data_IF_985650575259
#
_entry.id   IF_985650575259
#
_cell.length_a   1.000
_cell.length_b   1.000
_cell.length_c   1.000
_cell.angle_alpha   90.00
_cell.angle_beta   90.00
_cell.angle_gamma   90.00
#
_symmetry.space_group_name_H-M   'P 1'
#
loop_
_entity.id
_entity.type
_entity.pdbx_description
1 polymer ?
#
# COMPACT_ATOMS: atom_id res chain seq x y z
N UNK A 1 -3.32 -8.58 -7.47
CA UNK A 1 -4.01 -7.13 -7.31
C UNK A 1 -4.45 -6.17 -8.72
N UNK A 2 -5.39 -5.81 -8.90
CA UNK A 2 -5.84 -5.02 -10.00
C UNK A 2 -5.50 -3.80 -10.24
N UNK A 3 -5.09 -3.88 -11.86
CA UNK A 3 -4.54 -2.30 -12.65
C UNK A 3 -4.95 -0.86 -11.53
N UNK A 4 -6.41 -1.12 -11.19
CA UNK A 4 -7.23 0.15 -10.99
C UNK A 4 -7.36 1.32 -11.35
N UNK A 5 -6.84 2.57 -10.67
CA UNK A 5 -7.81 4.03 -11.67
C UNK A 5 -6.41 4.39 -10.25
N UNK A 6 -6.20 6.01 -11.01
CA UNK A 6 -5.69 7.34 -10.07
C UNK A 6 -6.09 7.01 -8.59
N UNK A 7 -7.37 6.17 -7.86
CA UNK A 7 -8.15 6.83 -6.84
C UNK A 7 -7.44 5.10 -5.93
N UNK A 8 -7.79 4.07 -6.84
CA UNK A 8 -7.53 2.68 -6.18
C UNK A 8 -6.63 1.59 -7.03
N UNK A 9 -5.66 0.70 -6.36
CA UNK A 9 -5.26 -0.48 -7.05
C UNK A 9 -3.72 0.07 -7.90
N UNK A 10 -3.41 -0.45 -8.17
CA UNK A 10 -2.06 -0.73 -8.81
C UNK A 10 -1.48 0.83 -9.34
N UNK A 11 -2.29 1.27 -10.15
CA UNK A 11 -1.92 2.66 -10.86
C UNK A 11 -2.11 3.45 -9.34
N UNK A 12 -2.90 3.44 -8.69
CA UNK A 12 -2.70 4.89 -7.67
C UNK A 12 -1.70 4.49 -6.35
N UNK A 13 -0.93 3.51 -6.70
CA UNK A 13 -0.27 3.30 -5.85
C UNK A 13 1.20 3.75 -6.62
N UNK A 14 1.16 3.85 -7.87
CA UNK A 14 2.28 3.74 -8.71
C UNK A 14 2.11 5.17 -8.53
N UNK A 15 1.65 5.92 -9.53
CA UNK A 15 1.15 7.08 -9.34
C UNK A 15 1.56 8.04 -8.28
N UNK A 16 1.20 7.54 -6.78
CA UNK A 16 1.22 8.17 -5.60
C UNK A 16 2.16 8.29 -4.70
N UNK A 17 2.74 6.95 -5.06
CA UNK A 17 3.89 6.29 -3.92
C UNK A 17 4.96 5.55 -4.09
N UNK A 18 5.29 5.59 -5.38
CA UNK A 18 6.32 4.82 -5.69
C UNK A 18 6.84 5.74 -6.93
N UNK A 19 6.18 6.36 -8.25
CA UNK A 19 6.99 7.14 -9.46
C UNK A 19 6.67 8.59 -8.61
N UNK A 20 5.25 8.74 -8.00
CA UNK A 20 5.25 10.53 -7.10
C UNK A 20 4.44 10.84 -8.40
N UNK A 21 4.10 11.04 -9.54
CA UNK A 21 3.31 11.60 -10.85
C UNK A 21 2.20 11.99 -10.64
N UNK A 22 1.39 11.39 -9.69
CA UNK A 22 -0.12 11.95 -9.22
C UNK A 22 -0.21 13.45 -9.66
N UNK A 23 -1.67 13.77 -10.49
CA UNK A 23 -1.79 15.11 -10.47
C UNK A 23 -1.82 16.32 -9.43
N UNK A 24 -1.74 15.50 -8.34
CA UNK A 24 -2.52 16.05 -6.92
C UNK A 24 -1.01 16.31 -5.86
N UNK A 25 0.09 15.57 -6.41
CA UNK A 25 1.68 15.87 -6.23
C UNK A 25 1.49 14.13 -5.41
N UNK A 26 2.47 13.87 -5.18
CA UNK A 26 2.97 12.26 -4.38
C UNK A 26 2.69 12.34 -2.59
N UNK A 27 2.26 11.09 -2.55
CA UNK A 27 2.04 11.55 -1.04
C UNK A 27 3.92 10.63 -0.45
N UNK A 28 3.39 9.60 0.45
CA UNK A 28 4.46 9.27 1.39
C UNK A 28 4.95 8.10 -0.03
N UNK A 29 6.08 8.08 0.21
CA UNK A 29 7.26 7.42 -0.94
C UNK A 29 7.65 6.27 -0.90
N UNK A 30 7.43 5.24 -1.45
CA UNK A 30 7.78 4.12 -1.59
C UNK A 30 9.18 3.78 -2.21
N UNK A 31 10.49 2.98 -2.20
CA UNK A 31 11.56 3.50 -3.22
C UNK A 31 11.32 3.44 -4.78
N UNK A 32 11.58 3.47 -5.21
CA UNK A 32 11.15 4.13 -6.56
C UNK A 32 10.98 3.07 -7.73
N UNK A 33 12.01 1.77 -7.55
CA UNK A 33 12.16 0.59 -7.71
C UNK A 33 11.18 -0.39 -7.09
N UNK A 34 10.75 -0.21 -6.66
CA UNK A 34 9.64 -0.90 -6.34
C UNK A 34 8.58 -1.76 -7.22
N UNK A 35 7.86 -2.67 -7.25
CA UNK A 35 7.81 -3.51 -8.33
C UNK A 35 6.08 -3.98 -7.53
N UNK A 36 5.48 -4.00 -8.59
CA UNK A 36 3.90 -4.41 -8.49
C UNK A 36 3.85 -6.23 -7.62
N UNK A 37 5.01 -7.06 -8.11
CA UNK A 37 4.74 -8.06 -7.09
C UNK A 37 5.85 -7.94 -5.30
N UNK A 38 6.21 -7.02 -5.61
CA UNK A 38 6.94 -6.57 -4.60
C UNK A 38 5.65 -5.66 -3.09
N UNK A 39 4.45 -4.92 -4.21
CA UNK A 39 3.30 -4.46 -2.96
C UNK A 39 2.67 -5.66 -2.89
N UNK A 40 2.20 -6.73 -3.88
CA UNK A 40 1.25 -8.20 -4.03
C UNK A 40 1.72 -8.73 -2.44
N UNK A 41 3.08 -9.22 -2.76
CA UNK A 41 3.72 -9.67 -1.44
C UNK A 41 3.93 -9.29 -0.32
N UNK A 42 3.95 -8.12 -0.17
CA UNK A 42 4.10 -7.29 1.20
C UNK A 42 2.68 -6.78 1.55
N UNK A 43 1.66 -7.17 0.83
CA UNK A 43 0.03 -6.75 0.81
C UNK A 43 -0.19 -8.55 1.67
N UNK A 44 -0.13 -9.51 0.66
CA UNK A 44 -0.43 -10.73 1.05
C UNK A 44 0.65 -11.04 2.88
N UNK A 45 1.70 -10.87 3.16
CA UNK A 45 2.12 -10.78 4.25
C UNK A 45 1.48 -9.93 5.27
N UNK A 46 0.80 -8.68 5.05
CA UNK A 46 0.06 -7.84 6.19
C UNK A 46 -1.31 -8.41 6.51
N UNK A 47 -1.94 -9.03 5.28
CA UNK A 47 -3.50 -9.73 5.52
C UNK A 47 -3.22 -10.78 6.46
N UNK A 48 -2.42 -11.52 6.43
CA UNK A 48 -1.84 -12.76 7.34
C UNK A 48 -1.08 -12.17 8.78
N UNK A 49 -0.35 -11.47 8.68
CA UNK A 49 0.30 -11.31 9.76
C UNK A 49 0.44 -9.81 10.01
N UNK A 50 0.08 -8.60 9.94
CA UNK A 50 -0.57 -7.17 10.07
C UNK A 50 -1.15 -7.32 11.19
N UNK A 51 -1.20 -5.85 11.72
CA UNK A 51 -2.43 -5.70 12.52
C UNK A 51 -3.48 -4.97 11.99
N UNK A 52 -4.59 -5.42 12.21
CA UNK A 52 -5.92 -4.50 11.97
C UNK A 52 -6.17 -3.63 12.35
N UNK A 53 -6.54 -2.64 11.85
CA UNK A 53 -6.44 -0.99 12.69
C UNK A 53 -7.75 -0.59 12.87
N UNK A 54 -8.92 -1.29 11.57
CA UNK A 54 -10.10 -0.78 11.27
C UNK A 54 -10.91 -1.62 12.16
N UNK A 55 -11.95 -1.56 12.30
CA UNK A 55 -13.00 -2.06 12.74
C UNK A 55 -13.49 -3.07 12.07
N UNK A 56 -13.12 -4.30 12.46
CA UNK A 56 -13.82 -5.32 11.91
C UNK A 56 -14.58 -5.54 10.60
N UNK A 57 -15.81 -4.64 11.58
CA UNK A 57 -17.43 -4.43 11.16
C UNK A 57 -17.77 -3.76 9.31
N UNK A 58 -16.91 -3.01 9.29
CA UNK A 58 -16.08 -2.16 8.29
C UNK A 58 -16.06 -3.33 6.78
N UNK A 59 -16.47 -2.45 5.87
CA UNK A 59 -15.81 -3.31 4.44
C UNK A 59 -14.41 -3.00 3.95
N UNK A 60 -14.43 -1.29 4.49
CA UNK A 60 -12.75 -1.06 3.81
C UNK A 60 -11.62 -1.32 5.35
N UNK A 61 -11.12 -2.44 5.06
CA UNK A 61 -10.30 -3.54 6.30
C UNK A 61 -8.73 -2.04 6.37
N UNK A 62 -8.06 -1.88 7.02
CA UNK A 62 -6.75 -1.03 7.12
C UNK A 62 -5.53 -2.06 8.41
N UNK A 63 -4.94 -2.49 7.46
CA UNK A 63 -3.97 -3.21 8.38
C UNK A 63 -2.71 -2.23 8.26
N UNK A 64 -1.78 -2.50 9.07
CA UNK A 64 -0.21 -1.94 9.85
C UNK A 64 0.66 -2.80 9.72
N UNK A 65 1.81 -3.12 9.72
CA UNK A 65 2.66 -3.79 9.77
C UNK A 65 4.79 -3.28 9.86
N UNK A 66 5.16 -2.91 10.35
CA UNK A 66 6.26 -2.65 10.64
C UNK A 66 7.01 -3.95 9.73
N UNK A 67 8.13 -3.95 8.08
CA UNK A 67 8.51 -5.07 7.46
C UNK A 67 9.28 -4.01 6.54
N UNK A 68 10.26 -4.49 5.64
CA UNK A 68 11.02 -3.99 4.88
C UNK A 68 10.63 -4.42 3.70
N UNK A 69 10.34 -3.09 2.58
CA UNK A 69 10.12 -3.52 1.36
C UNK A 69 10.97 -2.88 0.38
N UNK A 70 11.37 -3.15 -0.77
CA UNK A 70 12.30 -2.89 -1.39
C UNK A 70 13.56 -2.14 -0.74
N UNK A 71 14.29 -2.88 0.16
CA UNK A 71 14.99 -2.49 1.36
C UNK A 71 14.98 -1.38 2.44
N UNK A 72 13.60 -0.78 1.95
CA UNK A 72 12.88 0.01 2.75
C UNK A 72 12.68 -0.65 3.90
N UNK A 73 13.07 -0.30 5.78
CA UNK A 73 12.36 -0.81 6.80
C UNK A 73 11.48 0.41 7.24
N UNK A 74 9.93 0.07 7.12
CA UNK A 74 9.38 1.01 7.78
C UNK A 74 8.00 0.37 8.29
N UNK A 75 7.24 1.13 9.21
CA UNK A 75 5.74 0.83 9.07
C UNK A 75 4.65 1.35 7.52
N UNK A 76 4.34 0.13 7.01
CA UNK A 76 3.48 -0.37 5.92
C UNK A 76 1.81 0.13 6.33
N UNK A 77 1.11 0.87 5.54
CA UNK A 77 -0.40 0.96 5.64
C UNK A 77 -1.52 0.29 4.60
N UNK A 78 -1.47 -0.64 4.97
CA UNK A 78 -2.44 -1.52 3.64
C UNK A 78 -3.85 -1.07 3.88
N UNK A 79 -4.55 -0.67 2.97
CA UNK A 79 -5.93 -0.68 2.58
C UNK A 79 -6.95 -1.51 1.74
N UNK A 80 -7.48 -2.52 1.97
CA UNK A 80 -8.66 -2.97 1.19
C UNK A 80 -9.83 -3.06 0.99
N UNK A 81 -10.31 -3.49 0.29
CA UNK A 81 -12.17 -3.55 0.15
C UNK A 81 -12.43 -5.06 0.51
N UNK A 82 -12.94 -5.27 1.59
CA UNK A 82 -13.37 -7.30 2.38
C UNK A 82 -14.45 -7.65 1.85
N UNK A 83 -14.94 -6.81 1.20
CA UNK A 83 -16.21 -7.62 0.49
C UNK A 83 -15.53 -8.03 -1.01
N UNK A 84 -14.77 -7.45 -1.41
CA UNK A 84 -14.44 -8.13 -2.90
C UNK A 84 -12.73 -8.85 -2.53
N UNK A 85 -12.66 -10.03 -1.68
CA UNK A 85 -11.97 -10.78 -1.45
C UNK A 85 -10.59 -10.27 -1.29
N UNK A 86 -10.22 -9.27 -0.57
CA UNK A 86 -9.52 -7.83 0.26
C UNK A 86 -8.84 -7.50 -1.63
N UNK A 87 -9.80 -7.00 -2.40
CA UNK A 87 -9.07 -6.27 -3.18
C UNK A 87 -8.05 -4.69 -3.14
N UNK A 88 -6.91 -4.78 -3.25
CA UNK A 88 -6.15 -3.52 -3.17
C UNK A 88 -6.56 -2.14 -3.43
N UNK A 89 -6.61 -1.31 -2.19
CA UNK A 89 -7.16 0.17 -2.51
C UNK A 89 -5.80 1.04 -2.62
N UNK A 90 -5.40 0.73 -1.31
CA UNK A 90 -3.65 1.23 -1.33
C UNK A 90 -3.02 0.23 -0.50
N UNK A 91 -1.34 0.80 -1.15
CA UNK A 91 -0.15 0.78 0.19
C UNK A 91 0.91 1.83 -0.13
N UNK A 92 0.98 2.26 1.21
CA UNK A 92 2.10 3.32 1.32
C UNK A 92 2.73 3.00 2.99
N UNK A 93 4.17 3.54 2.94
CA UNK A 93 4.91 3.36 4.01
C UNK A 93 3.97 5.00 5.32
N UNK A 94 4.02 4.70 6.21
CA UNK A 94 3.58 5.79 7.54
C UNK A 94 4.67 6.01 8.30
N UNK A 95 4.58 8.06 8.23
CA UNK A 95 5.27 8.42 9.15
C UNK A 95 6.97 8.36 8.30
N UNK A 96 7.22 7.80 7.31
CA UNK A 96 8.31 7.81 6.38
C UNK A 96 8.30 8.01 5.27
N UNK A 97 8.31 8.41 4.20
CA UNK A 97 8.75 8.44 3.26
C UNK A 97 10.20 7.99 2.63
N UNK A 98 10.52 7.80 1.31
CA UNK A 98 11.60 7.37 1.16
C UNK A 98 12.22 9.01 0.78
N UNK A 99 13.37 9.28 0.85
CA UNK A 99 14.58 10.60 0.31
C UNK A 99 15.40 9.62 -0.43
N UNK A 100 16.12 10.12 -1.36
CA UNK A 100 16.95 9.49 -2.08
C UNK A 100 18.37 9.66 -1.25
#
# INVERSE_FOLDING_TARGET
MEDGNPKEGWQHIDERHIAGTANGGHGDLLPPSTTRAQVEKAAETMIEKGTRVSDPARRMQTYEKRMIVNGMRARYRLVVDSDDGNRIITFFPVGKSYTP
#
